data_IF_610567815717
#
_entry.id   IF_610567815717
#
_cell.length_a   1.000
_cell.length_b   1.000
_cell.length_c   1.000
_cell.angle_alpha   90.00
_cell.angle_beta   90.00
_cell.angle_gamma   90.00
#
_symmetry.space_group_name_H-M   'P 1'
#
loop_
_entity.id
_entity.type
_entity.pdbx_description
1 polymer ?
#
# COMPACT_ATOMS: atom_id res chain seq x y z
N UNK A 1 27.25 -18.20 -26.76
CA UNK A 1 26.29 -17.35 -27.13
C UNK A 1 25.63 -17.90 -26.10
N UNK A 2 26.20 -17.21 -25.04
CA UNK A 2 24.93 -17.55 -23.59
C UNK A 2 23.88 -16.50 -23.80
N UNK A 3 22.63 -17.20 -23.78
CA UNK A 3 21.28 -16.43 -23.38
C UNK A 3 21.02 -15.66 -22.46
N UNK A 4 21.35 -14.09 -22.76
CA UNK A 4 20.62 -13.27 -21.07
C UNK A 4 19.34 -13.18 -21.07
N UNK A 5 18.89 -13.77 -20.09
CA UNK A 5 17.29 -13.53 -19.73
C UNK A 5 17.44 -12.03 -19.94
N UNK A 6 15.71 -12.00 -20.26
CA UNK A 6 15.50 -10.29 -20.05
C UNK A 6 15.31 -9.79 -18.83
N UNK A 7 16.08 -8.99 -18.40
CA UNK A 7 16.02 -7.88 -17.31
C UNK A 7 14.48 -7.04 -17.98
N UNK A 8 13.75 -7.38 -16.93
CA UNK A 8 12.12 -6.77 -16.86
C UNK A 8 11.04 -7.17 -16.68
N UNK A 9 10.67 -8.76 -16.43
CA UNK A 9 9.56 -9.14 -16.42
C UNK A 9 9.03 -9.38 -14.98
N UNK A 10 8.51 -8.69 -13.80
CA UNK A 10 7.91 -8.83 -12.58
C UNK A 10 7.11 -10.10 -12.76
N UNK A 11 7.76 -11.29 -11.62
CA UNK A 11 7.11 -12.76 -11.70
C UNK A 11 5.50 -11.89 -11.38
N UNK A 12 4.66 -12.66 -11.67
CA UNK A 12 2.83 -12.81 -11.15
C UNK A 12 3.19 -13.12 -9.73
N UNK A 13 2.16 -12.40 -8.73
CA UNK A 13 2.07 -12.69 -7.67
C UNK A 13 1.62 -14.13 -7.19
N UNK A 14 0.82 -14.48 -7.83
CA UNK A 14 0.00 -15.52 -7.57
C UNK A 14 0.72 -16.77 -7.90
N UNK A 15 1.43 -16.87 -8.96
CA UNK A 15 2.21 -17.94 -9.14
C UNK A 15 3.33 -18.00 -8.05
N UNK A 16 4.17 -17.04 -7.94
CA UNK A 16 4.92 -17.05 -6.90
C UNK A 16 4.07 -17.28 -5.54
N UNK A 17 3.74 -17.03 -5.17
CA UNK A 17 2.64 -17.72 -3.36
C UNK A 17 2.71 -19.61 -4.06
N UNK A 18 2.37 -20.02 -5.02
CA UNK A 18 2.12 -21.32 -5.48
C UNK A 18 3.56 -21.90 -5.28
N UNK A 19 4.84 -21.10 -5.08
CA UNK A 19 5.72 -21.74 -4.73
C UNK A 19 6.51 -21.77 -3.51
N UNK A 20 5.78 -20.77 -2.62
CA UNK A 20 6.08 -21.16 -1.24
C UNK A 20 6.11 -22.10 -0.68
N UNK A 21 6.71 -22.78 0.51
CA UNK A 21 6.33 -23.85 1.57
C UNK A 21 4.85 -22.92 1.91
N UNK A 22 4.52 -24.26 2.15
CA UNK A 22 3.32 -24.03 3.29
C UNK A 22 3.18 -25.00 4.31
N UNK A 23 3.21 -24.50 5.87
CA UNK A 23 3.38 -24.87 6.93
C UNK A 23 3.30 -24.28 7.96
N UNK A 24 3.03 -24.89 8.88
CA UNK A 24 2.53 -24.49 10.68
C UNK A 24 3.47 -23.62 11.41
N UNK A 25 3.32 -22.45 12.19
CA UNK A 25 4.07 -21.82 12.12
C UNK A 25 4.59 -22.57 13.37
N UNK A 26 6.34 -21.97 13.21
CA UNK A 26 7.09 -23.01 14.29
C UNK A 26 7.34 -22.18 15.71
N UNK A 27 7.72 -22.92 16.66
CA UNK A 27 7.53 -21.69 18.58
C UNK A 27 8.29 -20.18 18.30
N UNK A 28 7.68 -19.71 18.93
CA UNK A 28 8.23 -17.84 19.00
C UNK A 28 9.40 -18.08 20.47
N UNK A 29 9.94 -19.49 20.66
CA UNK A 29 10.96 -19.67 21.47
C UNK A 29 12.07 -18.91 20.85
N UNK A 30 13.13 -17.86 21.85
CA UNK A 30 14.52 -17.41 21.36
C UNK A 30 14.11 -16.78 20.10
N UNK A 31 13.27 -15.67 20.05
CA UNK A 31 12.69 -14.53 19.81
C UNK A 31 13.35 -13.46 20.45
N UNK A 32 13.69 -12.20 19.74
CA UNK A 32 13.79 -11.18 20.67
C UNK A 32 14.34 -10.69 19.03
N UNK A 33 14.10 -8.93 19.20
CA UNK A 33 14.03 -8.36 18.31
C UNK A 33 16.14 -8.07 17.72
N UNK A 34 16.94 -8.20 18.78
CA UNK A 34 18.84 -7.80 18.50
C UNK A 34 18.72 -9.27 17.91
N UNK A 35 18.15 -10.19 17.58
CA UNK A 35 18.40 -11.27 16.43
C UNK A 35 18.22 -10.96 15.07
N UNK A 36 17.92 -10.06 14.86
CA UNK A 36 17.78 -8.88 13.43
C UNK A 36 18.85 -8.24 13.42
N UNK A 37 19.96 -7.77 14.46
CA UNK A 37 20.80 -7.22 14.06
C UNK A 37 20.29 -5.68 15.15
N UNK A 38 21.28 -4.75 14.53
CA UNK A 38 21.18 -3.15 14.90
C UNK A 38 19.68 -2.79 14.49
N UNK A 39 18.56 -1.99 14.75
CA UNK A 39 17.64 -1.36 14.37
C UNK A 39 18.12 -0.23 13.54
N UNK A 40 17.26 -0.43 12.28
CA UNK A 40 17.97 0.33 11.04
C UNK A 40 19.46 0.88 11.34
N UNK A 41 20.40 -0.08 10.48
CA UNK A 41 21.83 -0.09 10.93
C UNK A 41 21.76 0.07 9.06
N UNK A 42 22.54 1.46 8.99
CA UNK A 42 22.85 1.59 7.37
C UNK A 42 23.58 0.13 6.81
N UNK A 43 22.86 -0.17 6.18
CA UNK A 43 23.73 -1.52 5.51
C UNK A 43 23.55 -1.28 4.59
N UNK A 44 23.78 -0.39 3.12
CA UNK A 44 24.08 -0.41 1.74
C UNK A 44 25.36 1.17 1.91
N UNK A 45 25.42 0.94 3.68
CA UNK A 45 26.22 1.95 3.80
C UNK A 45 26.66 3.30 2.89
N UNK A 46 25.18 4.22 2.95
CA UNK A 46 25.04 4.96 2.32
C UNK A 46 25.20 6.02 3.00
N UNK A 47 25.64 6.08 4.47
CA UNK A 47 26.00 6.97 5.31
C UNK A 47 25.12 7.87 6.52
N UNK A 48 23.21 7.26 5.51
CA UNK A 48 21.77 7.22 6.02
C UNK A 48 21.49 5.95 7.41
N UNK A 49 20.80 5.84 8.45
CA UNK A 49 19.73 5.08 8.81
C UNK A 49 18.91 4.49 7.50
N UNK A 50 18.67 3.47 7.82
CA UNK A 50 17.65 2.61 7.19
C UNK A 50 16.34 3.51 7.54
N UNK A 51 15.87 3.81 8.46
CA UNK A 51 14.46 4.32 8.28
C UNK A 51 14.56 6.02 7.77
N UNK A 52 15.51 6.54 7.76
CA UNK A 52 15.69 7.55 7.06
C UNK A 52 15.39 7.58 5.52
N UNK A 53 16.62 6.24 5.21
CA UNK A 53 16.01 5.51 3.59
C UNK A 53 14.79 5.71 3.18
N UNK A 54 14.02 4.76 4.15
CA UNK A 54 12.62 4.95 3.92
C UNK A 54 11.64 6.29 3.56
N UNK A 55 11.92 6.96 5.01
CA UNK A 55 11.80 8.15 4.62
C UNK A 55 11.04 8.86 3.37
N UNK A 56 12.81 9.11 3.12
CA UNK A 56 13.24 8.93 1.83
C UNK A 56 12.79 9.26 0.47
N UNK A 57 12.27 7.37 0.88
CA UNK A 57 12.06 6.97 -0.61
C UNK A 57 10.22 7.17 -0.52
N UNK A 58 9.74 7.17 0.65
CA UNK A 58 7.93 7.56 0.76
C UNK A 58 7.58 8.59 1.02
N UNK A 59 8.05 9.27 1.59
CA UNK A 59 7.67 11.33 1.58
C UNK A 59 7.49 11.84 0.65
N UNK A 60 6.62 12.82 0.13
CA UNK A 60 6.96 13.61 -0.91
C UNK A 60 7.17 15.18 0.12
N UNK A 61 7.31 16.08 -0.61
CA UNK A 61 7.41 17.49 -0.43
C UNK A 61 8.44 17.34 1.07
N UNK A 62 9.59 17.04 1.10
CA UNK A 62 11.07 16.46 2.11
C UNK A 62 11.24 17.75 1.96
N UNK A 63 11.97 17.48 3.81
CA UNK A 63 13.09 18.87 3.61
C UNK A 63 13.67 17.87 4.65
N UNK A 64 14.85 18.46 5.02
CA UNK A 64 16.23 17.63 5.18
C UNK A 64 17.02 18.52 6.59
N UNK A 65 17.44 17.74 7.47
CA UNK A 65 18.19 18.43 8.63
C UNK A 65 19.27 19.35 7.71
N UNK A 66 20.16 20.04 8.67
CA UNK A 66 21.02 20.94 7.87
C UNK A 66 22.36 19.81 8.05
N UNK A 67 22.85 20.14 7.50
CA UNK A 67 24.66 19.48 7.54
C UNK A 67 24.43 17.58 7.55
N UNK A 68 23.38 17.07 7.08
CA UNK A 68 23.05 15.97 6.94
C UNK A 68 23.38 15.34 5.94
N UNK A 69 23.70 15.93 4.46
CA UNK A 69 23.38 15.42 3.28
C UNK A 69 22.63 15.21 2.34
N UNK A 70 21.24 15.43 2.97
CA UNK A 70 19.73 14.90 2.80
C UNK A 70 19.47 13.38 3.27
N UNK A 71 20.36 13.27 4.47
CA UNK A 71 20.48 11.93 5.26
C UNK A 71 18.67 12.05 6.59
N UNK A 72 19.20 12.80 7.21
CA UNK A 72 17.87 13.19 7.75
C UNK A 72 16.49 13.73 7.50
N UNK A 73 15.82 13.03 7.12
CA UNK A 73 14.26 13.59 6.81
C UNK A 73 13.61 14.50 8.13
N UNK A 74 13.64 15.77 7.51
CA UNK A 74 13.15 16.26 8.76
C UNK A 74 11.60 16.79 9.00
N UNK A 75 11.15 16.99 7.39
CA UNK A 75 9.78 17.01 7.28
C UNK A 75 9.24 16.41 5.66
N UNK A 76 7.89 15.75 5.64
CA UNK A 76 7.46 15.89 4.30
C UNK A 76 6.03 15.34 4.75
N UNK A 77 5.53 14.78 3.69
CA UNK A 77 4.14 14.12 3.17
C UNK A 77 3.88 12.48 2.73
N UNK A 78 3.36 12.12 3.84
CA UNK A 78 3.14 10.86 3.51
C UNK A 78 1.31 10.59 2.96
N UNK A 79 1.49 9.92 1.94
CA UNK A 79 -0.03 9.23 1.45
C UNK A 79 0.16 7.97 1.97
N UNK A 80 -0.61 8.01 2.86
CA UNK A 80 -0.20 6.87 4.00
C UNK A 80 -0.88 5.22 3.44
N UNK A 81 0.02 4.26 2.54
CA UNK A 81 -0.77 3.21 2.02
C UNK A 81 -1.24 2.07 2.69
N UNK A 82 -1.22 2.30 4.49
CA UNK A 82 -2.59 1.67 5.31
C UNK A 82 -3.87 2.02 5.67
N UNK A 83 -3.96 3.11 5.32
CA UNK A 83 -5.45 3.90 5.78
C UNK A 83 -5.72 4.72 4.11
N UNK A 84 -4.79 4.84 3.48
CA UNK A 84 -5.29 5.99 2.23
C UNK A 84 -5.34 7.34 2.52
N UNK A 85 -4.98 7.32 3.80
CA UNK A 85 -5.45 9.23 4.54
C UNK A 85 -3.92 9.57 4.20
N UNK A 86 -3.63 11.21 3.82
CA UNK A 86 -2.31 12.17 3.87
C UNK A 86 -1.92 12.37 5.02
N UNK A 87 -0.72 12.37 5.80
CA UNK A 87 -0.28 12.51 7.17
C UNK A 87 0.87 13.27 6.60
N UNK A 88 0.75 14.94 7.13
CA UNK A 88 2.15 15.85 7.18
C UNK A 88 3.02 15.47 8.36
N UNK A 89 4.10 15.01 7.67
CA UNK A 89 4.93 14.60 8.99
C UNK A 89 6.38 15.67 9.03
N UNK A 90 6.56 15.32 10.17
CA UNK A 90 7.66 16.28 11.30
C UNK A 90 8.04 15.93 12.18
N UNK A 91 9.30 15.55 12.10
CA UNK A 91 10.49 14.70 13.27
C UNK A 91 10.13 15.69 14.57
N UNK A 92 9.90 15.18 15.05
CA UNK A 92 9.28 15.34 16.33
C UNK A 92 8.63 14.62 17.05
N UNK A 93 8.39 15.08 17.95
CA UNK A 93 7.70 13.98 19.57
C UNK A 93 6.11 14.17 19.16
N UNK A 94 5.56 14.98 18.61
CA UNK A 94 3.42 14.96 17.94
C UNK A 94 3.16 14.20 16.57
N UNK A 95 4.52 14.12 15.43
CA UNK A 95 4.33 12.97 14.25
C UNK A 95 5.31 12.05 13.87
N UNK A 96 6.40 12.04 14.68
CA UNK A 96 7.30 10.97 14.71
C UNK A 96 6.88 9.92 14.79
N UNK A 97 5.80 9.65 15.78
CA UNK A 97 4.84 8.19 16.14
C UNK A 97 3.56 7.95 15.57
N UNK A 98 3.04 8.74 14.67
CA UNK A 98 2.08 8.73 13.30
C UNK A 98 2.62 8.28 12.56
N UNK A 99 3.76 8.59 12.13
CA UNK A 99 4.72 7.67 10.90
C UNK A 99 5.64 6.75 11.60
N UNK A 100 5.23 5.53 10.94
CA UNK A 100 6.38 4.44 11.58
C UNK A 100 6.96 3.53 10.75
N UNK A 101 8.64 2.74 10.50
CA UNK A 101 8.38 2.28 9.50
C UNK A 101 7.96 0.51 10.03
N UNK A 102 7.61 0.41 9.55
CA UNK A 102 6.53 -1.23 9.16
C UNK A 102 7.32 -1.88 8.23
N UNK A 103 7.70 -3.30 8.72
CA UNK A 103 8.32 -4.36 8.54
C UNK A 103 7.05 -5.10 7.71
N UNK A 104 6.59 -5.20 6.22
CA UNK A 104 5.52 -5.70 6.16
C UNK A 104 5.15 -7.31 6.21
N UNK A 105 6.51 -8.03 6.47
CA UNK A 105 6.64 -9.15 6.93
C UNK A 105 6.98 -8.85 8.45
N UNK A 106 6.27 -9.49 9.29
CA UNK A 106 6.94 -9.16 10.85
C UNK A 106 7.58 -9.85 11.37
N UNK A 107 8.67 -8.91 12.36
CA UNK A 107 10.08 -9.29 12.41
C UNK A 107 10.12 -10.93 13.23
N UNK A 108 8.25 -10.82 13.80
CA UNK A 108 7.62 -12.19 15.17
C UNK A 108 7.30 -12.85 13.97
N UNK A 109 6.54 -12.56 12.91
CA UNK A 109 5.99 -13.67 11.97
C UNK A 109 6.89 -14.14 11.33
N UNK A 110 8.21 -13.71 10.42
CA UNK A 110 9.30 -14.11 10.14
C UNK A 110 10.70 -14.81 11.00
N UNK A 111 10.21 -14.97 12.15
CA UNK A 111 10.48 -16.15 12.83
C UNK A 111 9.84 -17.35 13.35
N UNK A 112 9.04 -16.99 13.34
CA UNK A 112 7.89 -18.10 13.38
C UNK A 112 7.75 -19.14 11.92
N UNK A 113 8.44 -18.47 11.02
CA UNK A 113 7.94 -18.88 9.52
C UNK A 113 9.32 -18.87 8.51
N UNK A 114 10.41 -19.15 9.59
CA UNK A 114 11.66 -18.99 8.74
C UNK A 114 13.08 -18.69 8.91
N UNK A 115 12.65 -17.13 9.67
CA UNK A 115 14.21 -16.88 10.03
C UNK A 115 14.92 -16.81 11.08
N UNK A 116 14.50 -18.27 12.17
CA UNK A 116 15.88 -19.11 12.51
C UNK A 116 16.25 -20.05 11.84
N UNK A 117 16.15 -19.86 10.29
CA UNK A 117 17.14 -21.12 9.66
C UNK A 117 18.19 -19.91 8.60
N UNK A 118 17.84 -18.35 8.75
CA UNK A 118 18.71 -18.18 8.26
C UNK A 118 19.66 -17.29 9.15
N UNK A 119 20.84 -17.23 8.37
CA UNK A 119 22.39 -16.49 9.02
C UNK A 119 22.02 -15.15 9.64
N UNK A 120 22.89 -14.62 10.70
CA UNK A 120 22.46 -13.51 11.66
C UNK A 120 22.77 -12.55 10.37
N UNK A 121 23.87 -12.23 9.07
CA UNK A 121 23.47 -11.65 8.06
C UNK A 121 22.07 -11.60 7.43
N UNK A 122 21.86 -12.81 6.99
CA UNK A 122 20.24 -12.51 6.37
C UNK A 122 19.68 -11.89 7.49
N UNK A 123 19.11 -12.21 8.26
CA UNK A 123 18.43 -11.52 9.39
C UNK A 123 18.22 -10.14 9.29
N UNK A 124 19.81 -9.64 10.05
CA UNK A 124 20.02 -8.36 9.81
C UNK A 124 19.58 -7.18 8.21
N UNK A 125 20.11 -8.51 7.13
CA UNK A 125 19.11 -7.71 5.57
C UNK A 125 18.01 -7.89 5.95
N UNK A 126 16.73 -8.92 6.29
CA UNK A 126 15.60 -9.00 6.13
C UNK A 126 15.10 -7.67 6.70
N UNK A 127 15.54 -7.36 8.11
CA UNK A 127 15.31 -6.14 8.98
C UNK A 127 15.54 -4.89 8.20
N UNK A 128 16.55 -4.37 7.72
CA UNK A 128 16.46 -3.63 6.83
C UNK A 128 16.41 -3.30 5.49
N UNK A 129 15.71 -4.52 5.03
CA UNK A 129 15.72 -4.66 2.90
C UNK A 129 14.30 -3.61 3.08
N UNK A 130 14.36 -2.41 2.32
CA UNK A 130 13.77 -1.43 1.57
C UNK A 130 12.45 -2.44 1.13
N UNK A 131 13.27 -3.26 0.62
CA UNK A 131 11.87 -4.25 0.00
C UNK A 131 10.90 -4.63 0.93
N UNK A 132 11.52 -4.98 2.35
CA UNK A 132 9.97 -5.29 3.65
C UNK A 132 9.61 -4.36 4.26
N UNK A 133 10.19 -3.03 4.04
CA UNK A 133 9.85 -1.80 4.61
C UNK A 133 8.91 -0.64 4.12
N UNK A 134 8.28 -0.14 5.17
CA UNK A 134 7.03 0.65 4.17
C UNK A 134 7.05 2.02 5.55
N UNK A 135 7.04 3.35 5.14
CA UNK A 135 6.61 4.31 6.13
C UNK A 135 5.09 4.46 5.73
N UNK A 136 4.20 4.32 6.93
CA UNK A 136 3.20 4.21 7.32
C UNK A 136 2.03 4.30 8.71
N UNK A 137 1.11 4.30 8.64
CA UNK A 137 0.43 4.81 9.66
C UNK A 137 0.28 4.51 11.00
N UNK A 138 1.34 4.90 12.07
CA UNK A 138 1.78 4.51 13.37
C UNK A 138 0.64 3.45 13.92
N UNK A 139 -0.62 4.17 14.15
CA UNK A 139 -1.80 3.43 14.77
C UNK A 139 -1.97 2.11 13.93
N UNK A 140 -1.83 2.29 12.75
CA UNK A 140 -2.44 0.86 11.93
C UNK A 140 -1.06 -0.05 12.17
N UNK A 141 -0.08 0.83 12.21
CA UNK A 141 1.10 -0.24 12.44
C UNK A 141 1.41 -1.26 13.50
N UNK A 142 0.50 -0.59 14.77
CA UNK A 142 0.20 -0.71 15.98
C UNK A 142 -0.67 -1.90 15.99
N UNK A 143 -1.80 -2.03 14.90
CA UNK A 143 -2.95 -2.48 15.04
C UNK A 143 -2.60 -4.17 14.57
N UNK A 144 -1.65 -4.17 13.98
CA UNK A 144 -1.15 -5.37 12.61
C UNK A 144 -0.34 -5.77 13.63
N UNK A 145 0.47 -5.18 14.50
CA UNK A 145 1.48 -6.14 15.37
C UNK A 145 2.04 -6.94 14.88
N UNK A 146 2.23 -8.34 14.72
CA UNK A 146 2.92 -9.50 14.37
C UNK A 146 1.98 -10.27 13.21
N UNK A 147 0.53 -9.85 13.33
CA UNK A 147 -0.09 -10.19 12.41
C UNK A 147 -0.13 -10.12 10.83
N UNK A 148 0.10 -11.59 10.15
CA UNK A 148 -0.19 -12.06 9.04
C UNK A 148 -1.08 -12.07 8.14
N UNK A 149 -1.22 -11.84 6.82
CA UNK A 149 -1.82 -11.50 5.75
C UNK A 149 -3.48 -11.81 6.01
N UNK A 150 -3.34 -13.19 6.71
CA UNK A 150 -4.97 -13.72 7.36
C UNK A 150 -5.57 -12.96 8.69
N UNK A 151 -4.30 -12.68 9.43
CA UNK A 151 -5.03 -11.85 10.97
C UNK A 151 -5.39 -10.31 10.35
N UNK A 152 -4.10 -9.88 9.26
CA UNK A 152 -4.84 -8.63 9.29
C UNK A 152 -4.27 -7.76 7.60
N UNK A 153 -5.63 -7.19 7.10
CA UNK A 153 -5.04 -6.35 6.38
C UNK A 153 -5.39 -5.06 5.83
N UNK A 154 -4.15 -4.34 5.40
CA UNK A 154 -5.02 -2.49 5.39
C UNK A 154 -6.42 -2.17 5.10
N UNK A 155 -6.71 -1.15 5.92
CA UNK A 155 -8.07 -0.61 6.20
C UNK A 155 -8.07 0.06 4.22
N UNK A 156 -6.94 0.69 3.71
CA UNK A 156 -7.01 1.13 2.41
C UNK A 156 -6.99 -0.42 1.66
N UNK A 157 -8.20 -0.76 0.65
CA UNK A 157 -8.64 -1.62 -0.33
C UNK A 157 -7.87 -1.57 -0.87
N UNK A 158 -7.82 -0.25 -1.89
CA UNK A 158 -7.06 -0.22 -3.03
C UNK A 158 -5.40 -0.79 -3.33
N UNK A 159 -4.91 -0.21 -2.00
CA UNK A 159 -3.72 -1.37 -1.69
C UNK A 159 -3.62 -2.41 -1.50
N UNK A 160 -4.00 -3.00 -0.80
CA UNK A 160 -4.08 -4.65 -0.79
C UNK A 160 -3.71 -5.54 -1.31
N UNK A 161 -3.49 -5.83 -3.00
CA UNK A 161 -3.24 -6.30 -3.35
C UNK A 161 -1.45 -6.07 -3.67
N UNK A 162 -0.65 -4.34 -3.55
CA UNK A 162 0.55 -4.61 -3.02
C UNK A 162 0.89 -4.66 -2.16
N UNK A 163 0.28 -4.86 -1.47
CA UNK A 163 0.54 -5.31 0.28
C UNK A 163 1.22 -6.62 0.18
N UNK A 164 -0.13 -7.51 -0.14
CA UNK A 164 -0.06 -9.22 -0.26
C UNK A 164 1.46 -9.53 -1.50
N UNK A 165 1.19 -8.98 -2.89
CA UNK A 165 2.42 -9.42 -3.56
C UNK A 165 3.62 -8.33 -3.10
N UNK A 166 4.11 -8.02 -2.11
CA UNK A 166 4.95 -7.34 -1.49
C UNK A 166 5.56 -8.64 -0.57
N UNK A 167 4.38 -9.36 0.56
CA UNK A 167 4.81 -10.08 1.33
C UNK A 167 5.37 -11.40 1.02
N UNK A 168 4.11 -12.04 -0.45
CA UNK A 168 4.97 -12.95 -1.20
C UNK A 168 6.45 -12.65 -1.55
N UNK A 169 6.75 -11.69 -2.37
CA UNK A 169 8.10 -11.37 -2.67
C UNK A 169 9.24 -11.18 -1.73
N UNK A 170 8.66 -10.52 -0.71
CA UNK A 170 9.99 -10.59 0.56
C UNK A 170 10.15 -12.25 1.67
N UNK A 171 8.79 -13.21 1.35
CA UNK A 171 9.09 -14.50 1.87
C UNK A 171 9.68 -15.50 0.91
N UNK A 172 9.43 -14.94 -0.89
CA UNK A 172 10.43 -15.91 -1.64
C UNK A 172 12.09 -15.61 -1.17
N UNK A 173 12.35 -14.41 -1.48
CA UNK A 173 13.47 -14.07 -1.31
C UNK A 173 14.52 -14.13 0.17
N UNK A 174 13.67 -14.44 1.05
CA UNK A 174 14.16 -14.87 2.30
C UNK A 174 13.72 -16.74 2.77
N UNK A 175 13.30 -16.85 1.56
CA UNK A 175 13.25 -18.81 2.24
C UNK A 175 12.28 -18.82 3.06
N UNK A 176 11.01 -17.38 3.51
CA UNK A 176 10.25 -18.17 4.01
C UNK A 176 9.02 -18.51 4.19
N UNK A 177 8.24 -19.43 4.92
CA UNK A 177 6.97 -19.81 4.48
C UNK A 177 5.88 -19.26 4.85
N UNK A 178 4.84 -19.41 4.03
CA UNK A 178 3.47 -19.33 4.82
C UNK A 178 2.46 -20.13 5.76
N UNK A 179 1.39 -20.27 6.44
CA UNK A 179 0.55 -20.85 6.79
C UNK A 179 -0.28 -21.53 5.50
N UNK A 180 -1.10 -21.92 5.80
CA UNK A 180 -2.36 -22.36 5.04
C UNK A 180 -3.68 -21.18 4.89
N UNK A 181 -3.60 -20.62 6.31
CA UNK A 181 -4.44 -19.76 6.49
C UNK A 181 -4.45 -18.52 5.48
N UNK A 182 -3.08 -17.74 6.27
CA UNK A 182 -2.33 -16.81 5.36
C UNK A 182 -1.93 -16.92 3.67
N UNK A 183 -1.77 -18.13 3.19
CA UNK A 183 -1.83 -18.69 1.21
C UNK A 183 -3.09 -18.16 1.10
N UNK A 184 -4.20 -18.91 1.94
CA UNK A 184 -5.65 -19.05 1.08
C UNK A 184 -6.04 -17.27 1.40
N UNK A 185 -5.75 -16.49 1.95
CA UNK A 185 -6.00 -14.69 2.63
C UNK A 185 -5.44 -13.99 1.27
N UNK A 186 -3.61 -14.55 0.91
CA UNK A 186 -3.33 -13.98 -0.03
C UNK A 186 -3.81 -14.53 -1.24
N UNK A 187 -3.80 -15.49 -1.55
CA UNK A 187 -5.12 -15.52 -2.87
C UNK A 187 -5.96 -15.17 -2.99
N UNK A 188 -6.84 -14.78 -1.87
CA UNK A 188 -8.34 -14.63 -2.08
C UNK A 188 -8.05 -13.21 -2.21
N UNK A 189 -7.47 -12.03 -1.92
CA UNK A 189 -6.86 -10.73 -2.64
C UNK A 189 -6.52 -10.93 -3.92
N UNK A 190 -5.48 -11.65 -4.14
CA UNK A 190 -4.89 -11.81 -5.69
C UNK A 190 -6.58 -11.98 -6.59
N UNK A 191 -7.31 -12.94 -5.90
CA UNK A 191 -8.13 -12.95 -6.96
C UNK A 191 -9.11 -11.66 -7.48
N UNK A 192 -9.33 -10.61 -6.70
CA UNK A 192 -9.49 -9.63 -7.17
C UNK A 192 -8.43 -8.62 -8.29
N UNK A 193 -7.19 -8.92 -8.47
CA UNK A 193 -6.32 -8.40 -9.21
C UNK A 193 -5.11 -9.41 -9.70
N UNK A 194 -5.61 -10.21 -10.71
CA UNK A 194 -4.90 -11.23 -11.10
C UNK A 194 -3.31 -11.26 -11.90
N UNK A 195 -3.58 -9.70 -12.18
CA UNK A 195 -2.48 -9.37 -13.31
C UNK A 195 -1.46 -9.02 -12.42
N UNK A 196 -1.35 -8.80 -11.06
CA UNK A 196 -0.65 -8.59 -9.93
C UNK A 196 0.77 -8.98 -10.07
N UNK A 197 2.22 -8.45 -10.09
CA UNK A 197 3.21 -8.91 -10.09
C UNK A 197 3.92 -8.65 -8.58
N UNK A 198 5.06 -9.17 -8.32
CA UNK A 198 5.62 -9.10 -7.03
C UNK A 198 6.70 -7.58 -7.39
N UNK A 199 6.86 -6.52 -6.40
CA UNK A 199 7.65 -5.62 -6.85
C UNK A 199 9.04 -6.33 -6.81
N UNK A 200 9.86 -5.57 -7.73
CA UNK A 200 11.32 -5.95 -8.17
C UNK A 200 12.18 -5.88 -6.76
N UNK A 201 13.16 -6.23 -7.08
CA UNK A 201 13.94 -6.27 -5.34
C UNK A 201 14.65 -4.49 -5.87
N UNK A 202 13.98 -3.70 -4.80
CA UNK A 202 14.55 -2.90 -5.18
C UNK A 202 13.62 -1.12 -4.39
N UNK A 203 12.05 -1.56 -4.46
CA UNK A 203 11.03 -0.44 -3.99
C UNK A 203 9.91 -0.77 -4.94
N UNK A 204 8.90 -0.34 -3.89
CA UNK A 204 7.56 -0.15 -4.67
C UNK A 204 7.07 0.49 -5.84
N UNK A 205 6.42 0.15 -7.06
CA UNK A 205 5.92 1.12 -7.64
C UNK A 205 4.79 2.00 -7.14
N UNK A 206 5.00 3.08 -6.22
CA UNK A 206 4.07 3.33 -5.62
C UNK A 206 2.95 3.66 -7.16
N UNK A 207 1.29 3.92 -6.46
CA UNK A 207 0.25 3.69 -6.78
C UNK A 207 0.47 5.40 -8.14
N UNK A 208 0.98 6.41 -7.93
CA UNK A 208 1.65 7.17 -8.87
C UNK A 208 2.61 6.61 -10.36
N UNK A 209 3.42 5.76 -9.80
CA UNK A 209 4.36 5.48 -10.89
C UNK A 209 3.57 4.31 -11.33
N UNK A 210 2.09 3.58 -10.70
CA UNK A 210 1.53 2.41 -11.47
C UNK A 210 0.67 2.92 -12.83
N UNK A 211 -0.09 4.37 -12.69
CA UNK A 211 -0.65 4.89 -13.37
C UNK A 211 0.55 5.44 -14.40
N UNK A 212 1.91 6.24 -14.23
CA UNK A 212 2.81 6.49 -15.04
C UNK A 212 3.09 5.17 -15.92
N UNK A 213 3.11 4.22 -15.88
CA UNK A 213 3.71 2.78 -16.57
C UNK A 213 2.46 2.01 -17.15
N UNK A 214 1.16 2.77 -16.75
CA UNK A 214 0.49 1.98 -17.61
C UNK A 214 -0.12 3.60 -18.97
N UNK A 215 0.50 4.25 -18.75
CA UNK A 215 1.01 5.45 -19.94
C UNK A 215 2.07 5.48 -21.16
N UNK A 216 2.80 4.38 -20.45
CA UNK A 216 4.37 4.50 -21.49
C UNK A 216 3.77 2.64 -22.07
N UNK A 217 3.11 1.79 -22.05
CA UNK A 217 2.62 1.02 -23.17
C UNK A 217 2.11 1.31 -24.06
N UNK A 218 1.24 2.25 -24.30
CA UNK A 218 0.99 2.97 -25.39
C UNK A 218 1.56 3.80 -26.32
N UNK A 219 2.79 3.29 -27.19
CA UNK A 219 3.18 3.86 -28.15
C UNK A 219 2.29 4.18 -28.97
N UNK A 220 2.15 5.33 -29.54
CA UNK A 220 1.16 6.27 -30.68
C UNK A 220 1.73 5.18 -31.76
N UNK A 221 1.21 4.65 -32.43
CA UNK A 221 0.88 3.79 -33.60
C UNK A 221 0.69 5.04 -34.66
N UNK A 222 2.16 5.31 -36.13
CA UNK A 222 1.80 6.15 -36.58
C UNK A 222 0.51 6.30 -37.51
N UNK A 223 -0.70 7.04 -37.40
CA UNK A 223 -1.61 6.78 -37.98
C UNK A 223 -1.41 7.30 -39.25
N UNK A 224 -2.01 6.52 -40.14
CA UNK A 224 -1.90 6.75 -41.56
C UNK A 224 -3.55 7.66 -41.74
N UNK A 225 -2.90 8.59 -42.39
CA UNK A 225 -4.17 9.96 -42.81
C UNK A 225 -5.20 9.42 -43.68
N UNK A 226 -6.29 9.31 -43.30
CA UNK A 226 -7.26 9.00 -44.27
C UNK A 226 -8.10 10.47 -44.55
N UNK A 227 -8.60 10.56 -45.63
CA UNK A 227 -8.91 11.83 -45.89
C UNK A 227 -10.28 12.20 -45.01
N UNK A 228 -10.55 13.56 -44.22
CA UNK A 228 -11.46 14.12 -43.28
C UNK A 228 -12.89 14.10 -44.14
N UNK A 229 -13.70 13.44 -43.71
CA UNK A 229 -15.25 13.65 -43.85
C UNK A 229 -15.40 15.20 -43.56
N UNK A 230 -16.16 15.66 -43.84
CA UNK A 230 -16.88 17.47 -43.67
C UNK A 230 -18.06 17.43 -42.38
N UNK A 231 -18.05 18.00 -41.71
CA UNK A 231 -18.90 18.27 -40.14
C UNK A 231 -20.03 18.24 -40.44
N UNK A 232 -20.64 17.34 -39.84
CA UNK A 232 -22.17 17.12 -39.73
C UNK A 232 -22.56 17.04 -37.88
N UNK A 233 -22.99 18.22 -37.63
CA UNK A 233 -23.24 18.44 -36.11
C UNK A 233 -23.89 17.10 -35.28
N UNK A 234 -22.46 16.24 -34.27
CA UNK A 234 -23.19 15.73 -33.49
C UNK A 234 -23.32 15.79 -31.87
N UNK A 235 -24.21 15.74 -31.13
CA UNK A 235 -24.46 16.96 -30.04
C UNK A 235 -23.81 15.89 -28.64
N UNK A 236 -23.98 16.85 -27.66
CA UNK A 236 -22.69 16.54 -26.52
C UNK A 236 -22.88 15.51 -25.73
N UNK A 237 -22.05 14.40 -25.13
CA UNK A 237 -21.90 13.46 -24.49
C UNK A 237 -22.87 13.72 -22.88
N UNK A 238 -24.15 13.12 -22.45
CA UNK A 238 -24.49 13.14 -21.52
C UNK A 238 -23.50 12.73 -20.01
N UNK A 239 -23.43 13.09 -18.91
CA UNK A 239 -23.16 12.43 -17.34
C UNK A 239 -23.61 10.97 -17.30
N UNK A 240 -23.26 10.12 -16.93
CA UNK A 240 -23.38 8.98 -16.64
C UNK A 240 -24.34 9.32 -14.85
N UNK A 241 -25.81 8.69 -15.35
CA UNK A 241 -26.51 8.28 -14.56
C UNK A 241 -26.28 7.95 -12.85
N UNK A 242 -26.20 8.73 -11.81
CA UNK A 242 -26.62 7.91 -10.48
C UNK A 242 -27.69 7.69 -10.14
N UNK A 243 -27.79 6.90 -9.43
CA UNK A 243 -29.44 6.45 -9.09
C UNK A 243 -29.86 7.97 -8.16
N UNK A 244 -30.68 8.58 -8.91
CA UNK A 244 -31.23 10.04 -8.14
C UNK A 244 -32.14 10.09 -7.73
N UNK A 245 -32.81 8.32 -7.27
CA UNK A 245 -34.55 8.36 -6.92
C UNK A 245 -34.37 7.66 -5.09
N UNK A 246 -33.65 8.18 -4.60
CA UNK A 246 -33.37 7.77 -3.22
C UNK A 246 -34.44 8.81 -2.52
N UNK A 247 -35.54 8.71 -1.99
CA UNK A 247 -36.52 9.52 -1.09
C UNK A 247 -36.65 8.67 0.17
N UNK A 248 -36.92 10.08 0.92
CA UNK A 248 -36.62 9.68 2.55
C UNK A 248 -38.24 10.46 2.97
N UNK A 249 -38.83 9.91 3.73
CA UNK A 249 -40.15 10.52 4.13
C UNK A 249 -39.71 11.40 5.19
N UNK A 250 -39.13 11.55 6.06
CA UNK A 250 -38.86 12.18 7.52
C UNK A 250 -37.12 11.99 7.37
N UNK A 251 -36.96 12.85 8.62
CA UNK A 251 -35.31 12.13 9.00
C UNK A 251 -35.18 11.05 9.85
N UNK A 252 -36.27 10.72 10.35
CA UNK A 252 -36.65 9.76 11.17
C UNK A 252 -35.81 8.52 10.41
N UNK A 253 -35.73 8.52 8.86
CA UNK A 253 -35.79 7.18 7.84
C UNK A 253 -34.35 7.36 7.43
N UNK A 254 -33.99 8.64 7.81
CA UNK A 254 -32.69 8.86 6.80
C UNK A 254 -31.56 8.60 7.79
N UNK A 255 -31.87 8.67 9.66
CA UNK A 255 -31.19 8.05 10.64
C UNK A 255 -31.47 6.51 11.12
N UNK A 256 -32.55 5.59 10.47
CA UNK A 256 -32.88 4.39 10.57
C UNK A 256 -32.16 3.53 9.07
N UNK A 257 -31.33 5.02 7.84
CA UNK A 257 -30.94 4.52 6.99
C UNK A 257 -29.27 4.43 7.22
N UNK A 258 -28.66 5.37 8.66
CA UNK A 258 -27.26 5.64 8.96
C UNK A 258 -27.00 6.59 7.95
N UNK A 259 -28.10 7.20 7.33
CA UNK A 259 -27.53 8.35 6.24
C UNK A 259 -27.82 9.48 6.82
N UNK A 260 -27.86 9.79 7.87
CA UNK A 260 -27.66 11.02 8.63
C UNK A 260 -26.46 11.84 9.07
N UNK A 261 -25.85 13.26 8.80
CA UNK A 261 -27.12 14.13 8.04
C UNK A 261 -26.87 14.14 6.89
N UNK A 262 -27.31 14.15 5.93
CA UNK A 262 -27.42 14.72 4.33
C UNK A 262 -26.98 15.84 4.07
N UNK A 263 -26.33 16.02 2.56
CA UNK A 263 -25.29 17.50 2.26
C UNK A 263 -26.40 17.75 1.11
N UNK A 264 -26.42 19.15 0.89
CA UNK A 264 -27.21 19.33 -0.33
C UNK A 264 -26.00 18.80 -1.96
N UNK A 265 -27.15 18.25 -2.85
CA UNK A 265 -26.39 17.42 -3.74
C UNK A 265 -26.39 16.06 -3.49
N UNK A 266 -26.45 15.33 -2.18
CA UNK A 266 -26.38 13.55 -1.71
C UNK A 266 -28.06 13.46 -2.45
N UNK A 267 -27.77 11.79 -2.81
CA UNK A 267 -28.87 11.41 -3.24
C UNK A 267 -30.24 11.39 -1.99
N UNK A 268 -31.65 11.62 -1.77
CA UNK A 268 -32.05 11.64 -0.96
C UNK A 268 -32.07 13.04 -0.43
N UNK A 269 -31.60 13.75 -0.32
CA UNK A 269 -31.05 15.43 0.15
C UNK A 269 -32.75 15.85 -0.30
N UNK A 270 -33.54 16.96 0.47
CA UNK A 270 -34.80 17.77 -0.14
C UNK A 270 -34.52 18.99 1.05
N UNK A 271 -34.80 19.92 0.57
CA UNK A 271 -35.25 21.04 1.15
C UNK A 271 -36.29 21.11 2.20
N UNK A 272 -37.14 19.99 2.33
CA UNK A 272 -38.25 19.42 3.33
C UNK A 272 -37.10 18.59 4.47
N UNK A 273 -36.93 18.33 4.32
CA UNK A 273 -35.51 17.95 5.45
C UNK A 273 -34.40 18.66 6.39
N UNK A 274 -34.01 19.89 5.44
CA UNK A 274 -33.30 20.61 5.99
C UNK A 274 -34.14 21.80 6.74
N UNK A 275 -34.17 22.00 7.51
CA UNK A 275 -35.35 22.69 8.33
C UNK A 275 -34.82 24.27 8.29
N UNK A 276 -33.44 24.38 8.36
CA UNK A 276 -33.14 25.91 8.79
C UNK A 276 -32.21 26.28 7.79
N UNK A 277 -32.02 25.21 6.47
CA UNK A 277 -31.53 25.94 5.06
C UNK A 277 -30.76 26.24 4.55
N UNK A 278 -29.57 25.58 5.69
CA UNK A 278 -27.91 25.62 5.45
C UNK A 278 -27.04 24.76 4.66
N UNK A 279 -28.35 24.06 3.97
CA UNK A 279 -27.72 22.75 3.29
C UNK A 279 -27.39 21.49 3.82
N UNK A 280 -27.86 21.29 5.04
CA UNK A 280 -27.62 19.89 6.10
C UNK A 280 -28.68 19.81 6.57
N UNK A 281 -29.31 18.15 5.53
CA UNK A 281 -30.30 17.90 6.01
C UNK A 281 -30.48 16.87 7.25
N UNK A 282 -31.62 17.00 8.30
CA UNK A 282 -31.47 15.82 9.23
C UNK A 282 -30.04 15.74 10.36
N UNK A 283 -29.81 17.11 10.61
CA UNK A 283 -28.84 17.62 12.01
C UNK A 283 -29.48 16.95 12.87
#
# INVERSE_FOLDING_TARGET
MIGQAPEGAQDNALTVLNTLAVKGRAPKTGYSRDQFGAAWADVDHNGCDTRNDILNRDLTDKTYKANTHDCVVASGVLQDPYTGTRIDFVRGQDTSTAVQIDHVVALSDAWQKGAQQLTEDERRNLANDPYNLLAVDGPSNQRKSDGDAATWLPANTGFRCEYVARQIGVKQKYRLWVTQAEHDAMANVLATCPAQTIPADGGVITPVQAEQQQAQTVEPQPTQEVPAPQPTQEPAPQPAQQDTNVYYKNCAAVRAAGKAPLYQGQPGYSSKLDRDGDGIACE
#
